data_IF_478093019522
#
_entry.id   IF_478093019522
#
_cell.length_a   1.000
_cell.length_b   1.000
_cell.length_c   1.000
_cell.angle_alpha   90.00
_cell.angle_beta   90.00
_cell.angle_gamma   90.00
#
_symmetry.space_group_name_H-M   'P 1'
#
loop_
_entity.id
_entity.type
_entity.pdbx_description
1 polymer ?
#
# COMPACT_ATOMS: atom_id res chain seq x y z
N UNK A 1 0.45 16.69 3.98
CA UNK A 1 -0.81 16.86 3.68
C UNK A 1 -1.08 15.65 2.66
N UNK A 2 -1.71 14.81 2.83
CA UNK A 2 -2.38 13.59 2.36
C UNK A 2 -2.77 13.60 0.73
N UNK A 3 -1.96 13.28 -0.67
CA UNK A 3 -2.30 13.82 -1.47
C UNK A 3 -3.01 12.51 -2.20
N UNK A 4 -4.18 12.71 -1.94
CA UNK A 4 -5.52 12.20 -3.07
C UNK A 4 -4.85 11.52 -4.20
N UNK A 5 -4.40 10.34 -4.89
CA UNK A 5 -4.28 10.15 -6.15
C UNK A 5 -5.05 9.71 -7.03
N UNK A 6 -6.28 10.64 -7.42
CA UNK A 6 -7.45 10.92 -8.19
C UNK A 6 -7.17 9.87 -9.63
N UNK A 7 -6.43 10.10 -10.04
CA UNK A 7 -6.29 8.81 -11.16
C UNK A 7 -6.29 7.49 -10.92
N UNK A 8 -5.20 7.05 -9.72
CA UNK A 8 -4.73 5.98 -8.99
C UNK A 8 -6.16 5.17 -8.56
N UNK A 9 -6.71 5.68 -8.29
CA UNK A 9 -8.66 5.78 -7.73
C UNK A 9 -9.62 5.23 -8.80
N UNK A 10 -9.59 6.27 -10.17
CA UNK A 10 -10.41 6.16 -10.81
C UNK A 10 -9.83 4.16 -11.94
N UNK A 11 -8.62 4.48 -12.21
CA UNK A 11 -8.02 2.76 -12.58
C UNK A 11 -8.42 1.88 -11.62
N UNK A 12 -7.95 1.97 -10.53
CA UNK A 12 -7.65 0.38 -9.38
C UNK A 12 -8.74 1.18 -8.17
N UNK A 13 -10.46 0.74 -8.82
CA UNK A 13 -11.72 1.02 -7.66
C UNK A 13 -11.32 -0.65 -6.76
N UNK A 14 -11.64 -0.04 -5.51
CA UNK A 14 -11.60 -1.29 -4.99
C UNK A 14 -13.11 -1.64 -4.91
N UNK A 15 -12.97 -4.02 -5.48
CA UNK A 15 -13.89 -3.90 -5.57
C UNK A 15 -15.01 -4.48 -4.38
N UNK A 16 -16.42 -4.76 -4.38
CA UNK A 16 -17.41 -4.53 -3.66
C UNK A 16 -17.44 -5.38 -2.47
N UNK A 17 -16.69 -6.62 -3.23
CA UNK A 17 -16.55 -7.88 -2.07
C UNK A 17 -15.11 -8.69 -2.34
N UNK A 18 -13.86 -7.85 -1.88
CA UNK A 18 -12.98 -8.09 -2.20
C UNK A 18 -12.37 -9.18 -1.32
N UNK A 19 -11.70 -10.42 -1.42
CA UNK A 19 -10.75 -10.81 -0.84
C UNK A 19 -10.16 -10.31 0.17
N UNK A 20 -9.34 -11.04 1.05
CA UNK A 20 -7.95 -10.71 2.34
C UNK A 20 -6.88 -10.22 1.48
N UNK A 21 -6.95 -11.00 0.47
CA UNK A 21 -5.32 -10.76 -0.80
C UNK A 21 -5.98 -9.81 -1.75
N UNK A 22 -7.18 -9.49 -1.84
CA UNK A 22 -7.22 -8.33 -3.31
C UNK A 22 -7.11 -7.15 -2.18
N UNK A 23 -7.64 -7.04 -1.27
CA UNK A 23 -7.54 -5.67 -0.05
C UNK A 23 -6.18 -5.45 0.40
N UNK A 24 -5.41 -6.33 0.38
CA UNK A 24 -4.06 -6.76 0.93
C UNK A 24 -2.88 -5.99 -0.42
N UNK A 25 -2.89 -6.69 -1.52
CA UNK A 25 -2.24 -5.65 -2.72
C UNK A 25 -3.20 -4.22 -3.36
N UNK A 26 -3.78 -4.70 -3.12
CA UNK A 26 -4.76 -3.08 -3.40
C UNK A 26 -4.34 -1.91 -2.55
N UNK A 27 -4.16 -2.20 -0.92
CA UNK A 27 -3.56 -1.21 -0.48
C UNK A 27 -1.97 -1.26 -0.22
N UNK A 28 -1.59 -1.92 -0.85
CA UNK A 28 0.10 -2.41 -1.27
C UNK A 28 0.14 -0.95 -2.28
N UNK A 29 -0.58 -0.99 -3.25
CA UNK A 29 -0.34 -0.03 -4.50
C UNK A 29 -0.98 1.05 -3.84
N UNK A 30 -2.03 1.23 -3.74
CA UNK A 30 -2.62 2.27 -2.74
C UNK A 30 -1.84 3.16 -1.74
N UNK A 31 -0.85 2.46 -1.01
CA UNK A 31 -0.02 3.53 -0.07
C UNK A 31 1.51 3.73 -1.12
N UNK A 32 1.42 2.58 -2.51
CA UNK A 32 2.48 3.59 -3.20
C UNK A 32 2.32 4.58 -4.03
N UNK A 33 0.91 4.94 -4.12
CA UNK A 33 0.59 5.99 -5.33
C UNK A 33 -0.08 6.85 -4.35
N UNK A 34 -0.86 6.93 -3.14
CA UNK A 34 -1.43 7.53 -2.87
C UNK A 34 -1.87 7.19 -1.23
N UNK A 35 -1.68 8.49 -0.56
CA UNK A 35 -1.75 8.36 1.16
C UNK A 35 -2.59 9.04 1.97
N UNK A 36 -4.04 8.95 0.73
CA UNK A 36 -5.36 9.87 0.99
C UNK A 36 -5.70 8.70 2.24
N UNK A 37 -5.02 7.66 3.12
CA UNK A 37 -5.07 6.76 3.80
C UNK A 37 -4.46 5.55 4.47
N UNK A 38 -4.15 5.56 5.95
CA UNK A 38 -3.23 4.89 5.79
C UNK A 38 -3.89 3.38 5.76
N UNK A 39 -3.12 2.06 5.82
CA UNK A 39 -3.21 0.46 5.91
C UNK A 39 -4.12 0.20 7.54
N UNK A 40 -5.43 -0.09 7.46
CA UNK A 40 -6.08 -0.79 8.62
C UNK A 40 -5.63 -1.79 9.02
N UNK A 41 -5.67 -1.53 10.51
CA UNK A 41 -4.99 -2.46 11.47
C UNK A 41 -5.37 -3.70 11.45
N UNK A 42 -6.88 -4.00 10.62
CA UNK A 42 -6.91 -5.92 10.62
C UNK A 42 -6.04 -6.50 9.52
N UNK A 43 -5.90 -5.32 8.58
CA UNK A 43 -4.82 -5.49 7.26
C UNK A 43 -3.08 -5.93 7.80
N UNK A 44 -2.90 -4.74 8.54
CA UNK A 44 -1.32 -4.55 8.94
C UNK A 44 -1.59 -6.36 9.83
N UNK A 45 -1.98 -6.05 10.74
CA UNK A 45 -2.22 -7.53 11.73
C UNK A 45 -1.89 -9.09 10.67
N UNK A 46 -2.50 -8.90 9.90
CA UNK A 46 -2.52 -10.14 8.26
C UNK A 46 -1.25 -10.36 7.84
N UNK A 47 -0.90 -9.02 7.66
CA UNK A 47 0.64 -8.67 7.11
C UNK A 47 1.55 -8.83 8.52
N UNK A 48 1.33 -8.45 9.53
CA UNK A 48 2.74 -9.34 10.47
C UNK A 48 2.78 -10.53 10.17
N UNK A 49 1.22 -11.28 10.84
CA UNK A 49 1.63 -12.59 10.62
C UNK A 49 1.63 -13.56 9.48
N UNK A 50 1.83 -13.34 8.42
CA UNK A 50 2.22 -13.59 7.22
C UNK A 50 4.14 -13.04 6.87
N UNK A 51 4.19 -12.48 7.35
CA UNK A 51 5.71 -11.78 7.51
C UNK A 51 5.32 -10.89 6.20
N UNK A 52 4.47 -9.76 5.96
CA UNK A 52 4.71 -9.43 4.32
C UNK A 52 5.30 -7.71 5.32
N UNK A 53 6.04 -7.30 4.33
CA UNK A 53 6.79 -5.88 4.68
C UNK A 53 5.59 -4.91 4.89
N UNK A 54 5.34 -4.16 5.57
CA UNK A 54 4.57 -2.75 4.84
C UNK A 54 5.20 -1.81 4.23
N UNK A 55 5.06 -1.07 3.16
CA UNK A 55 5.58 0.01 2.63
C UNK A 55 5.05 1.19 3.42
N UNK A 56 6.12 2.07 3.67
CA UNK A 56 5.73 3.02 4.18
C UNK A 56 5.11 4.16 3.06
N UNK A 57 3.85 4.75 3.58
CA UNK A 57 3.54 5.88 2.90
C UNK A 57 4.19 6.91 2.46
N UNK A 58 5.14 7.36 0.99
CA UNK A 58 6.19 8.28 0.92
C UNK A 58 7.78 7.80 1.24
N UNK A 59 7.88 6.53 1.53
CA UNK A 59 9.40 5.91 1.44
C UNK A 59 9.59 5.50 0.49
N UNK A 60 9.08 5.40 -1.10
CA UNK A 60 9.09 5.48 -2.35
C UNK A 60 10.31 6.24 -2.96
N UNK A 61 10.73 7.11 -2.27
CA UNK A 61 12.17 8.26 -1.97
C UNK A 61 12.69 7.16 -0.57
N UNK A 62 14.67 6.82 -1.42
CA UNK A 62 15.07 6.21 -0.98
C UNK A 62 15.50 4.88 -0.38
N UNK A 63 15.16 3.62 -1.16
CA UNK A 63 15.40 2.82 -0.37
C UNK A 63 15.79 1.28 -2.51
N UNK A 64 16.77 2.38 -2.84
CA UNK A 64 17.39 1.48 -3.92
C UNK A 64 18.94 2.42 -3.47
N UNK A 65 19.48 2.60 -2.78
CA UNK A 65 20.75 3.12 -3.02
C UNK A 65 21.87 2.20 -1.59
N UNK A 66 22.33 0.88 -1.93
CA UNK A 66 23.25 0.43 -1.43
C UNK A 66 23.51 -1.10 -1.62
N UNK A 67 24.27 -1.79 -2.67
CA UNK A 67 25.44 -2.29 -2.31
C UNK A 67 26.30 -2.79 -3.37
N UNK A 68 27.28 -1.54 -3.77
CA UNK A 68 28.77 -1.33 -3.77
C UNK A 68 28.78 -3.01 -4.42
N UNK A 69 29.56 -2.64 -5.49
CA UNK A 69 31.52 -3.20 -5.82
C UNK A 69 32.00 -2.92 -6.94
#
# INVERSE_FOLDING_TARGET
MSKLNKEWHADHPMDKNPTTEERLSWHLEHTAHCGCRPIPASLLNIMAQRGIAVPKYGETSQTAVQTAE
#
